data_IF_031926918171
#
_entry.id   IF_031926918171
#
_cell.length_a   1.000
_cell.length_b   1.000
_cell.length_c   1.000
_cell.angle_alpha   90.00
_cell.angle_beta   90.00
_cell.angle_gamma   90.00
#
_symmetry.space_group_name_H-M   'P 1'
#
loop_
_entity.id
_entity.type
_entity.pdbx_description
1 polymer ?
#
# COMPACT_ATOMS: atom_id res chain seq x y z
N UNK A 1 45.37 16.64 -14.22
CA UNK A 1 43.71 16.88 -14.31
C UNK A 1 43.01 15.38 -13.74
N UNK A 2 42.44 15.22 -12.51
CA UNK A 2 41.71 14.34 -11.83
C UNK A 2 40.21 14.61 -11.43
N UNK A 3 39.46 14.20 -12.08
CA UNK A 3 38.28 15.15 -11.23
C UNK A 3 37.74 14.00 -10.27
N UNK A 4 37.75 14.18 -9.08
CA UNK A 4 36.96 13.27 -8.25
C UNK A 4 35.23 13.23 -8.04
N UNK A 5 34.90 12.35 -8.37
CA UNK A 5 33.27 11.59 -8.69
C UNK A 5 33.32 11.87 -6.96
N UNK A 6 31.76 13.59 -7.15
CA UNK A 6 31.24 13.89 -5.68
C UNK A 6 30.00 11.92 -5.79
N UNK A 7 29.97 11.54 -5.41
CA UNK A 7 29.24 10.80 -4.46
C UNK A 7 27.83 11.69 -4.38
N UNK A 8 26.74 11.39 -4.62
CA UNK A 8 24.73 12.21 -4.75
C UNK A 8 24.64 11.01 -3.70
N UNK A 9 24.92 11.55 -2.33
CA UNK A 9 23.65 11.23 -1.16
C UNK A 9 22.55 11.99 -1.25
N UNK A 10 22.12 12.41 -1.89
CA UNK A 10 20.82 13.78 -1.50
C UNK A 10 19.21 12.34 -2.37
N UNK A 11 18.79 12.22 -0.82
CA UNK A 11 17.50 11.86 -0.31
C UNK A 11 16.47 13.13 -0.88
N UNK A 12 15.65 13.12 -2.16
CA UNK A 12 15.03 13.73 -3.18
C UNK A 12 13.54 13.85 -1.65
N UNK A 13 12.96 15.07 -1.69
CA UNK A 13 11.63 15.53 -0.90
C UNK A 13 10.59 14.37 -1.69
N UNK A 14 10.34 14.27 -2.86
CA UNK A 14 9.36 13.51 -3.46
C UNK A 14 9.55 11.89 -2.90
N UNK A 15 10.71 11.55 -2.87
CA UNK A 15 10.86 10.49 -2.47
C UNK A 15 9.99 9.85 -0.92
N UNK A 16 10.59 10.84 -0.32
CA UNK A 16 9.97 10.66 1.57
C UNK A 16 8.27 10.77 1.35
N UNK A 17 7.63 11.80 0.70
CA UNK A 17 6.26 11.60 0.68
C UNK A 17 5.89 10.46 0.23
N UNK A 18 6.18 9.85 -0.67
CA UNK A 18 5.85 8.35 -1.28
C UNK A 18 5.68 7.94 -0.48
N UNK A 19 7.00 7.09 0.35
CA UNK A 19 7.27 5.95 1.03
C UNK A 19 6.24 6.35 2.62
N UNK A 20 6.00 7.74 3.02
CA UNK A 20 5.34 7.78 4.10
C UNK A 20 3.44 7.46 3.69
N UNK A 21 3.56 7.77 1.79
CA UNK A 21 1.96 7.23 1.34
C UNK A 21 2.01 5.92 1.89
N UNK A 22 2.58 5.21 0.88
CA UNK A 22 2.31 3.83 0.63
C UNK A 22 2.56 2.79 1.99
N UNK A 23 3.38 3.79 3.68
CA UNK A 23 3.20 2.93 4.82
C UNK A 23 1.88 3.10 5.04
N UNK A 24 0.79 4.39 4.68
CA UNK A 24 0.02 4.56 5.31
C UNK A 24 -1.52 3.66 4.66
N UNK A 25 -1.24 3.34 3.36
CA UNK A 25 -1.58 2.68 3.20
C UNK A 25 -1.95 0.62 3.08
N UNK A 26 -0.16 0.83 3.23
CA UNK A 26 -0.44 -0.72 4.02
C UNK A 26 -1.38 -0.76 5.14
N UNK A 27 -0.58 0.17 6.30
CA UNK A 27 -0.94 -0.19 7.44
C UNK A 27 -2.80 -0.24 7.79
N UNK A 28 -3.36 1.55 6.66
CA UNK A 28 -4.93 0.83 6.83
C UNK A 28 -5.82 -0.11 6.13
N UNK A 29 -5.18 -0.83 5.20
CA UNK A 29 -5.24 -1.97 4.65
C UNK A 29 -5.40 -3.25 5.55
N UNK A 30 -4.32 -3.28 5.85
CA UNK A 30 -3.69 -4.00 7.31
C UNK A 30 -4.64 -4.66 8.12
N UNK A 31 -4.98 -3.44 8.90
CA UNK A 31 -5.74 -2.73 9.64
C UNK A 31 -7.28 -3.06 9.33
N UNK A 32 -7.66 -2.88 8.51
CA UNK A 32 -9.31 -3.68 7.58
C UNK A 32 -9.28 -4.84 7.67
N UNK A 33 -8.66 -5.37 6.88
CA UNK A 33 -8.75 -6.36 6.70
C UNK A 33 -8.49 -7.85 7.86
N UNK A 34 -7.44 -7.23 9.45
CA UNK A 34 -7.30 -7.34 10.46
C UNK A 34 -9.00 -7.57 11.54
N UNK A 35 -9.74 -6.55 10.98
CA UNK A 35 -10.84 -6.49 11.64
C UNK A 35 -11.92 -7.00 11.09
N UNK A 36 -11.63 -7.44 9.64
CA UNK A 36 -12.86 -8.26 9.05
C UNK A 36 -12.66 -9.29 9.47
N UNK A 37 -11.21 -9.90 9.72
CA UNK A 37 -11.27 -11.23 9.81
C UNK A 37 -11.14 -11.54 11.43
N UNK A 38 -10.96 -10.78 11.88
CA UNK A 38 -11.34 -11.22 13.39
C UNK A 38 -12.11 -10.57 14.72
N UNK A 39 -12.70 -9.86 14.22
CA UNK A 39 -13.57 -8.15 14.63
C UNK A 39 -12.89 -7.18 14.95
N UNK A 40 -11.12 -6.93 15.51
CA UNK A 40 -10.25 -6.44 16.38
C UNK A 40 -9.00 -6.27 15.33
N UNK A 41 -8.32 -5.12 15.30
CA UNK A 41 -6.98 -4.88 15.33
C UNK A 41 -6.35 -4.61 16.40
N UNK A 42 -5.47 -5.35 16.69
CA UNK A 42 -4.29 -4.88 17.76
C UNK A 42 -2.81 -4.34 17.32
N UNK A 43 -2.02 -4.10 18.30
CA UNK A 43 -0.39 -3.54 17.83
C UNK A 43 0.45 -4.97 17.78
N UNK A 44 -0.08 -5.78 18.40
CA UNK A 44 0.40 -6.84 18.22
C UNK A 44 0.20 -8.00 17.14
N UNK A 45 -0.88 -8.17 16.45
CA UNK A 45 -1.37 -8.29 15.44
C UNK A 45 -0.68 -7.48 14.46
N UNK A 46 -0.81 -6.06 13.76
CA UNK A 46 0.20 -5.91 12.84
C UNK A 46 2.13 -6.15 12.75
N UNK A 47 2.27 -6.13 14.56
CA UNK A 47 3.81 -6.60 14.66
C UNK A 47 4.12 -7.87 14.08
N UNK A 48 3.19 -8.84 14.12
CA UNK A 48 3.23 -10.07 13.32
C UNK A 48 3.28 -9.84 11.94
N UNK A 49 2.23 -9.08 11.79
CA UNK A 49 1.78 -9.34 10.63
C UNK A 49 2.88 -8.61 9.41
N UNK A 50 3.76 -7.30 9.85
CA UNK A 50 4.81 -6.57 9.18
C UNK A 50 5.81 -6.93 9.66
N UNK A 51 6.55 -7.90 10.76
CA UNK A 51 7.37 -8.57 10.97
C UNK A 51 8.46 -7.60 11.66
N UNK A 52 7.78 -6.53 12.23
CA UNK A 52 8.42 -5.29 12.88
C UNK A 52 8.03 -5.50 14.28
N UNK A 53 8.98 -4.44 14.95
CA UNK A 53 9.40 -3.92 16.57
C UNK A 53 7.57 -3.44 17.02
N UNK A 54 6.80 -4.05 17.96
CA UNK A 54 5.91 -3.05 18.73
C UNK A 54 6.30 -1.09 18.88
N UNK A 55 7.30 -1.14 18.86
CA UNK A 55 8.28 0.29 18.84
C UNK A 55 7.61 0.86 17.16
N UNK A 56 7.93 0.15 16.54
CA UNK A 56 7.84 0.42 14.74
C UNK A 56 6.08 0.76 14.47
N UNK A 57 5.51 -0.34 15.09
CA UNK A 57 4.19 -0.04 14.61
C UNK A 57 3.37 1.24 15.45
N UNK A 58 3.61 1.04 17.23
CA UNK A 58 3.25 2.50 17.58
C UNK A 58 3.36 3.86 16.98
N UNK A 59 4.66 3.46 16.58
CA UNK A 59 4.87 4.78 15.69
C UNK A 59 4.24 5.20 14.48
N UNK A 60 4.31 4.30 13.96
CA UNK A 60 3.27 4.72 12.44
C UNK A 60 1.55 4.59 12.81
N UNK A 61 1.00 4.00 13.36
CA UNK A 61 -0.09 4.19 13.69
C UNK A 61 -0.50 5.75 14.37
N UNK A 62 0.92 6.09 15.32
CA UNK A 62 0.49 7.49 15.60
C UNK A 62 1.06 8.44 14.92
N UNK A 63 1.38 8.22 13.55
CA UNK A 63 1.25 8.99 12.63
C UNK A 63 -0.06 8.69 12.08
N UNK A 64 -0.65 7.66 11.62
CA UNK A 64 -2.38 7.33 11.29
C UNK A 64 -3.05 8.44 11.96
N UNK A 65 -3.05 8.11 13.26
CA UNK A 65 -3.84 9.19 14.44
C UNK A 65 -4.10 10.77 13.76
N UNK A 66 -2.21 11.32 13.87
CA UNK A 66 -2.31 12.71 13.56
C UNK A 66 -2.90 13.05 12.51
N UNK A 67 -2.95 12.07 11.01
CA UNK A 67 -3.14 12.30 9.53
C UNK A 67 -4.60 11.99 9.73
N UNK A 68 -5.11 11.51 10.53
CA UNK A 68 -6.56 11.21 10.49
C UNK A 68 -7.12 10.11 10.32
N UNK A 69 -6.50 8.83 9.93
CA UNK A 69 -6.98 7.44 9.62
C UNK A 69 -6.90 6.92 10.62
N UNK A 70 -6.50 7.52 11.36
CA UNK A 70 -7.07 5.69 12.88
C UNK A 70 -7.21 6.87 13.79
N UNK A 71 -7.92 5.53 15.24
CA UNK A 71 -8.07 6.16 16.19
C UNK A 71 -7.49 4.87 17.48
N UNK A 72 -6.47 5.22 18.25
CA UNK A 72 -6.03 4.49 19.56
C UNK A 72 -6.00 5.03 20.93
N UNK A 73 -6.75 4.18 21.80
CA UNK A 73 -6.04 4.81 22.87
C UNK A 73 -5.43 4.10 23.48
N UNK A 74 -4.36 4.23 25.09
CA UNK A 74 -3.12 3.21 25.19
C UNK A 74 -4.52 1.87 25.69
N UNK A 75 -3.53 0.46 25.40
CA UNK A 75 -4.09 -0.28 25.24
C UNK A 75 -5.32 -0.66 24.77
N UNK A 76 -6.00 0.08 23.63
CA UNK A 76 -6.75 -0.27 23.02
C UNK A 76 -6.51 -0.76 21.66
N UNK A 77 -7.94 -1.21 21.46
CA UNK A 77 -7.61 -1.69 19.73
C UNK A 77 -7.57 -0.68 18.80
N UNK A 78 -7.02 -0.69 17.50
CA UNK A 78 -7.06 0.09 16.87
C UNK A 78 -8.25 0.14 15.89
N UNK A 79 -8.73 1.44 15.37
CA UNK A 79 -10.10 1.72 14.77
C UNK A 79 -9.59 2.49 13.46
N UNK A 80 -10.18 2.06 12.56
CA UNK A 80 -10.15 3.26 11.18
C UNK A 80 -11.32 4.44 11.35
N UNK A 81 -10.84 5.62 11.32
CA UNK A 81 -11.72 6.48 10.83
C UNK A 81 -12.77 6.56 9.78
N UNK A 82 -13.68 6.76 9.53
CA UNK A 82 -14.05 7.31 7.77
C UNK A 82 -13.25 7.32 6.47
N UNK A 83 -12.05 8.20 7.14
CA UNK A 83 -11.27 8.99 6.33
C UNK A 83 -10.04 7.61 5.75
N UNK A 84 -9.76 6.79 7.12
CA UNK A 84 -9.05 5.85 6.95
C UNK A 84 -9.59 4.64 6.26
N UNK A 85 -10.79 4.18 6.28
CA UNK A 85 -11.39 3.33 5.77
C UNK A 85 -11.53 3.45 4.26
N UNK A 86 -11.85 4.80 3.74
CA UNK A 86 -11.98 5.11 2.63
C UNK A 86 -10.33 4.93 1.92
N UNK A 87 -9.72 5.24 2.40
CA UNK A 87 -8.07 4.79 2.13
C UNK A 87 -7.60 3.39 1.96
N UNK A 88 -7.78 2.61 2.78
CA UNK A 88 -7.96 1.18 3.06
C UNK A 88 -8.83 0.64 1.91
N UNK A 89 -9.50 0.66 1.68
CA UNK A 89 -10.67 0.93 0.47
C UNK A 89 -10.23 0.72 -1.13
N UNK A 90 -9.48 2.03 -1.09
CA UNK A 90 -8.52 2.39 -2.41
C UNK A 90 -7.55 1.56 -2.62
N UNK A 91 -6.48 1.55 -1.15
CA UNK A 91 -5.28 0.33 -1.70
C UNK A 91 -5.90 -1.04 -2.05
N UNK A 92 -6.96 -1.56 -1.14
CA UNK A 92 -7.62 -2.90 -1.76
C UNK A 92 -7.96 -3.11 -2.90
N UNK A 93 -8.44 -2.08 -3.22
CA UNK A 93 -8.85 -1.71 -4.82
C UNK A 93 -8.27 -1.77 -6.04
N UNK A 94 -6.87 -1.14 -5.80
CA UNK A 94 -5.68 -1.27 -6.93
C UNK A 94 -4.71 -2.41 -6.50
N UNK A 95 -4.91 -2.84 -5.18
CA UNK A 95 -4.12 -4.35 -5.33
C UNK A 95 -5.20 -5.57 -6.19
N UNK A 96 -6.15 -5.28 -6.20
CA UNK A 96 -7.08 -6.06 -6.38
C UNK A 96 -6.77 -6.48 -8.33
N UNK A 97 -7.13 -5.12 -8.51
CA UNK A 97 -6.52 -5.17 -9.78
C UNK A 97 -5.26 -5.30 -10.61
N UNK A 98 -4.55 -4.35 -10.07
CA UNK A 98 -2.55 -5.17 -9.94
C UNK A 98 -2.86 -6.78 -10.12
N UNK A 99 -3.08 -7.91 -8.90
CA UNK A 99 -3.23 -8.80 -8.62
C UNK A 99 -4.18 -9.73 -10.54
N UNK A 100 -5.08 -9.22 -10.28
CA UNK A 100 -6.15 -9.71 -11.45
C UNK A 100 -5.60 -9.62 -12.76
N UNK A 101 -4.53 -8.74 -13.12
CA UNK A 101 -3.83 -8.03 -14.10
C UNK A 101 -2.78 -8.97 -14.46
N UNK A 102 -1.60 -9.09 -13.60
CA UNK A 102 -0.60 -10.27 -13.53
C UNK A 102 -2.14 -11.71 -14.02
N UNK A 103 -2.23 -11.85 -13.22
CA UNK A 103 -3.24 -13.34 -13.37
C UNK A 103 -3.62 -13.74 -15.10
N UNK A 104 -4.39 -12.25 -15.20
CA UNK A 104 -4.68 -12.43 -16.74
C UNK A 104 -3.87 -12.19 -18.03
N UNK A 105 -2.18 -11.70 -17.69
CA UNK A 105 -1.37 -11.89 -18.56
C UNK A 105 -0.57 -13.66 -18.25
N UNK A 106 -1.07 -14.12 -17.18
CA UNK A 106 -0.50 -15.24 -17.30
C UNK A 106 0.57 -15.50 -16.20
N UNK A 107 0.85 -15.19 -15.61
CA UNK A 107 1.56 -14.90 -14.06
C UNK A 107 0.83 -16.00 -13.38
N UNK A 108 1.64 -16.86 -12.93
CA UNK A 108 1.43 -17.98 -11.52
C UNK A 108 0.91 -16.96 -10.41
N UNK A 109 -0.68 -17.63 -9.86
CA UNK A 109 -1.14 -17.12 -8.64
C UNK A 109 0.08 -17.12 -7.56
N UNK A 110 0.53 -17.86 -6.99
CA UNK A 110 1.41 -17.30 -6.07
C UNK A 110 2.32 -16.22 -6.59
N UNK A 111 3.14 -16.06 -7.82
CA UNK A 111 3.54 -15.14 -7.57
C UNK A 111 3.11 -13.68 -8.09
N UNK A 112 1.52 -13.78 -8.88
CA UNK A 112 0.97 -12.58 -8.94
C UNK A 112 0.45 -12.02 -7.43
N UNK A 113 0.19 -12.80 -6.32
CA UNK A 113 -0.12 -12.05 -5.11
C UNK A 113 0.93 -11.80 -4.31
N UNK A 114 2.67 -12.46 -4.78
CA UNK A 114 3.80 -11.76 -4.20
C UNK A 114 4.23 -10.23 -4.74
N UNK A 115 3.74 -10.30 -6.06
CA UNK A 115 4.28 -9.46 -6.90
C UNK A 115 3.34 -7.62 -6.89
N UNK A 116 2.43 -8.26 -6.89
CA UNK A 116 0.56 -7.21 -6.60
C UNK A 116 1.28 -6.81 -5.35
N UNK A 117 1.61 -7.34 -4.35
CA UNK A 117 2.26 -5.98 -2.88
C UNK A 117 3.62 -5.69 -3.72
N UNK A 118 3.35 -4.35 -3.34
CA UNK A 118 4.20 -3.01 -3.44
C UNK A 118 4.06 -2.31 -5.18
N UNK A 119 3.43 -3.75 -5.74
CA UNK A 119 3.67 -2.87 -7.72
C UNK A 119 2.28 -1.45 -7.13
N UNK A 120 1.27 -1.84 -6.82
CA UNK A 120 0.20 -1.51 -6.45
C UNK A 120 0.50 0.11 -6.03
N UNK A 121 1.21 0.28 -5.32
CA UNK A 121 1.57 1.97 -4.82
C UNK A 121 2.34 2.80 -5.64
N UNK A 122 2.87 2.08 -6.44
CA UNK A 122 3.60 2.67 -7.85
C UNK A 122 3.24 2.92 -9.35
N UNK A 123 2.11 2.13 -9.42
CA UNK A 123 1.38 2.14 -10.68
C UNK A 123 0.52 3.29 -10.59
N UNK A 124 0.94 4.10 -11.33
CA UNK A 124 -0.13 5.19 -11.97
C UNK A 124 -1.41 5.66 -12.26
N UNK A 125 -2.49 6.06 -12.04
CA UNK A 125 -3.93 6.15 -12.50
C UNK A 125 -4.53 5.73 -13.66
N UNK A 126 -3.54 6.39 -14.95
CA UNK A 126 -3.56 6.24 -16.02
C UNK A 126 -3.43 4.21 -16.21
N UNK A 127 -2.35 3.36 -15.82
CA UNK A 127 -1.86 2.59 -15.84
C UNK A 127 -2.67 1.43 -15.33
N UNK A 128 -2.94 1.94 -14.02
CA UNK A 128 -4.03 0.88 -13.22
C UNK A 128 -5.72 1.30 -13.93
N UNK A 129 -5.75 1.95 -14.27
CA UNK A 129 -7.24 2.27 -15.09
C UNK A 129 -7.08 1.31 -16.69
N UNK A 130 -6.14 0.87 -17.34
CA UNK A 130 -5.87 0.14 -18.43
C UNK A 130 -5.72 -1.22 -18.12
N UNK A 131 -4.74 -1.69 -16.71
CA UNK A 131 -5.11 -2.72 -16.12
C UNK A 131 -6.45 -3.46 -16.05
N UNK A 132 -7.76 -2.46 -15.56
CA UNK A 132 -8.75 -2.77 -15.37
C UNK A 132 -9.22 -3.08 -16.40
N UNK A 133 -9.47 -1.85 -17.02
CA UNK A 133 -10.12 -2.36 -18.84
C UNK A 133 -9.52 -3.42 -18.94
N UNK A 134 -8.18 -3.99 -19.41
CA UNK A 134 -7.71 -4.93 -19.79
C UNK A 134 -8.71 -6.26 -19.29
N UNK A 135 -8.53 -6.73 -18.07
CA UNK A 135 -9.34 -7.60 -17.27
C UNK A 135 -10.59 -7.57 -17.62
N UNK A 136 -11.22 -6.66 -17.36
CA UNK A 136 -12.79 -6.31 -18.47
C UNK A 136 -13.00 -7.04 -19.46
N UNK A 137 -11.88 -7.45 -20.50
CA UNK A 137 -12.30 -7.63 -22.16
C UNK A 137 -12.28 -6.18 -22.95
N UNK A 138 -12.16 -4.89 -21.88
CA UNK A 138 -12.08 -4.36 -23.34
C UNK A 138 -10.40 -3.73 -23.50
N UNK A 139 -10.56 -4.03 -24.98
CA UNK A 139 -9.42 -3.96 -25.00
C UNK A 139 -8.97 -2.26 -25.92
N UNK A 140 -7.96 -1.86 -24.65
CA UNK A 140 -7.76 -0.95 -24.68
C UNK A 140 -7.32 -0.50 -26.37
N UNK A 141 -7.72 0.98 -26.90
CA UNK A 141 -7.14 1.33 -28.29
C UNK A 141 -5.72 1.51 -28.00
N UNK A 142 -4.57 0.81 -28.35
CA UNK A 142 -3.28 1.11 -28.60
C UNK A 142 -3.12 2.28 -29.48
N UNK A 143 -3.17 3.22 -29.06
CA UNK A 143 -3.07 5.04 -29.79
C UNK A 143 -1.59 4.55 -29.90
N UNK A 144 -0.91 4.21 -31.26
CA UNK A 144 0.39 4.15 -32.17
C UNK A 144 0.01 5.41 -32.21
N UNK A 145 0.73 5.88 -31.84
CA UNK A 145 2.36 7.06 -31.63
C UNK A 145 3.44 6.54 -33.03
#
# INVERSE_FOLDING_TARGET
>A
MSAAKKKQTGSHPRTRSDHATELAEDYVEAIAETIEARGVCRVVDLASQFEVSHVTVNRTVGRLVRDGYAKTEPYSPITLTAKGKKLARIAAERHAIVLEFLKAIGVSEAAAIVDSEGIEHHVSKETLDAMKAFVAGRRPEIRAE
#
